data_IF_313979983221
#
_entry.id   IF_313979983221
#
_cell.length_a   1.000
_cell.length_b   1.000
_cell.length_c   1.000
_cell.angle_alpha   90.00
_cell.angle_beta   90.00
_cell.angle_gamma   90.00
#
_symmetry.space_group_name_H-M   'P 1'
#
loop_
_entity.id
_entity.type
_entity.pdbx_description
1 polymer ?
#
# COMPACT_ATOMS: atom_id res chain seq x y z
N UNK A 1 9.72 20.17 -2.52
CA UNK A 1 9.16 18.79 -2.97
C UNK A 1 8.94 19.38 -4.35
N UNK A 2 9.21 18.61 -5.57
CA UNK A 2 9.16 18.77 -6.92
C UNK A 2 8.05 17.94 -7.38
N UNK A 3 7.03 18.08 -8.36
CA UNK A 3 6.10 17.08 -8.71
C UNK A 3 6.36 15.83 -8.68
N UNK A 4 7.77 15.97 -9.30
CA UNK A 4 8.21 14.57 -9.83
C UNK A 4 8.15 13.83 -8.73
N UNK A 5 8.72 14.18 -7.96
CA UNK A 5 9.27 13.23 -6.34
C UNK A 5 7.54 12.83 -5.46
N UNK A 6 6.87 13.57 -5.80
CA UNK A 6 5.67 13.44 -4.88
C UNK A 6 4.61 12.39 -5.92
N UNK A 7 4.98 12.39 -7.64
CA UNK A 7 4.62 11.40 -8.33
C UNK A 7 5.04 10.15 -7.85
N UNK A 8 6.44 10.18 -7.79
CA UNK A 8 6.99 9.19 -7.68
C UNK A 8 6.88 8.22 -6.24
N UNK A 9 6.68 8.95 -4.98
CA UNK A 9 6.03 8.73 -3.70
C UNK A 9 4.85 8.44 -3.89
N UNK A 10 3.66 8.67 -4.62
CA UNK A 10 2.61 8.57 -4.42
C UNK A 10 2.51 6.90 -5.29
N UNK A 11 3.42 6.78 -5.93
CA UNK A 11 3.66 5.69 -7.03
C UNK A 11 4.28 4.40 -6.86
N UNK A 12 4.87 4.57 -5.27
CA UNK A 12 5.38 3.74 -5.12
C UNK A 12 4.47 3.05 -3.43
N UNK A 13 3.89 4.03 -3.55
CA UNK A 13 2.39 3.41 -1.92
C UNK A 13 1.26 2.90 -2.73
N UNK A 14 1.46 3.47 -4.19
CA UNK A 14 0.19 2.57 -4.86
C UNK A 14 0.74 1.14 -5.33
N UNK A 15 2.07 0.63 -5.68
CA UNK A 15 2.77 -0.16 -6.08
C UNK A 15 2.54 -1.00 -4.68
N UNK A 16 2.77 -0.50 -3.40
CA UNK A 16 2.70 -1.36 -2.42
C UNK A 16 1.33 -1.78 -1.72
N UNK A 17 0.32 -0.71 -1.89
CA UNK A 17 -1.13 -1.22 -1.75
C UNK A 17 -1.67 -1.86 -2.59
N UNK A 18 -1.76 -2.17 -4.22
CA UNK A 18 -1.96 -3.07 -4.97
C UNK A 18 -1.51 -4.39 -4.55
N UNK A 19 -0.16 -4.43 -4.44
CA UNK A 19 0.38 -5.71 -4.08
C UNK A 19 0.07 -6.53 -3.22
N UNK A 20 -0.18 -6.14 -1.69
CA UNK A 20 -0.89 -6.38 -0.53
C UNK A 20 -2.34 -6.14 -0.38
N UNK A 21 -3.34 -5.69 -0.74
CA UNK A 21 -4.16 -5.90 -1.57
C UNK A 21 -4.80 -7.36 -2.49
N UNK A 22 -4.15 -7.46 -3.35
CA UNK A 22 -4.04 -8.49 -4.48
C UNK A 22 -3.58 -9.83 -3.82
N UNK A 23 -2.27 -9.67 -2.82
CA UNK A 23 -1.97 -10.68 -1.95
C UNK A 23 -3.18 -11.18 -0.84
N UNK A 24 -4.06 -10.24 -0.57
CA UNK A 24 -4.98 -10.76 0.56
C UNK A 24 -6.10 -11.12 -0.06
N UNK A 25 -6.27 -11.01 -1.39
CA UNK A 25 -7.27 -11.09 -1.83
C UNK A 25 -7.06 -12.47 -2.62
N UNK A 26 -5.84 -12.86 -2.73
CA UNK A 26 -5.42 -14.38 -3.21
C UNK A 26 -6.02 -15.39 -2.11
N UNK A 27 -5.50 -14.60 -0.50
CA UNK A 27 -5.73 -15.61 0.30
C UNK A 27 -6.95 -15.54 1.17
N UNK A 28 -7.85 -14.32 0.71
CA UNK A 28 -9.60 -14.73 1.02
C UNK A 28 -9.94 -14.44 -0.06
N UNK A 29 -10.46 -15.27 -0.53
CA UNK A 29 -11.11 -15.72 -1.84
C UNK A 29 -12.97 -15.24 -2.05
N UNK A 30 -12.89 -14.85 -0.72
CA UNK A 30 -14.75 -15.05 -0.56
C UNK A 30 -15.03 -13.62 0.60
N UNK A 31 -15.31 -12.84 -0.32
CA UNK A 31 -14.83 -11.56 0.70
C UNK A 31 -16.20 -10.53 0.66
N UNK A 32 -16.71 -10.02 1.42
CA UNK A 32 -18.31 -9.20 0.96
C UNK A 32 -17.74 -7.62 1.45
N UNK A 33 -18.33 -7.02 1.06
CA UNK A 33 -17.99 -5.42 0.38
C UNK A 33 -17.84 -4.86 1.78
N UNK A 34 -17.84 -5.23 2.84
CA UNK A 34 -17.52 -4.52 3.82
C UNK A 34 -15.71 -5.18 4.19
N UNK A 35 -15.57 -6.15 4.25
CA UNK A 35 -14.51 -7.07 4.65
C UNK A 35 -13.60 -6.66 3.32
N UNK A 36 -13.85 -6.24 2.19
CA UNK A 36 -12.87 -5.28 1.17
C UNK A 36 -12.74 -3.94 1.23
N UNK A 37 -13.68 -3.50 2.06
CA UNK A 37 -13.27 -1.90 2.29
C UNK A 37 -11.92 -2.09 3.38
N UNK A 38 -12.59 -2.81 4.59
CA UNK A 38 -11.32 -3.21 5.35
C UNK A 38 -10.35 -3.76 5.41
N UNK A 39 -9.92 -4.75 4.28
CA UNK A 39 -9.15 -5.56 3.70
C UNK A 39 -7.83 -4.31 2.89
N UNK A 40 -8.54 -3.61 1.69
CA UNK A 40 -8.30 -2.64 1.30
C UNK A 40 -7.36 -1.50 2.40
N UNK A 41 -8.19 -0.94 3.32
CA UNK A 41 -7.84 0.10 4.60
C UNK A 41 -6.40 -0.69 4.88
N UNK A 42 -6.75 -1.74 5.52
CA UNK A 42 -4.92 -2.56 6.04
C UNK A 42 -4.13 -2.77 4.86
N UNK A 43 -4.21 -3.06 4.00
CA UNK A 43 -3.68 -2.98 2.60
C UNK A 43 -2.84 -1.62 2.99
N UNK A 44 -3.64 -0.38 3.14
CA UNK A 44 -3.29 0.90 3.01
C UNK A 44 -2.32 1.81 4.20
N UNK A 45 -2.34 0.60 5.32
CA UNK A 45 -1.73 1.19 6.35
C UNK A 45 -0.23 0.29 6.15
N UNK A 46 -0.51 -0.68 5.71
CA UNK A 46 0.49 -1.46 5.53
C UNK A 46 1.57 -0.93 4.66
N UNK A 47 0.78 -0.39 3.27
CA UNK A 47 1.68 0.16 2.42
C UNK A 47 2.44 1.25 2.64
N UNK A 48 1.74 2.27 3.84
CA UNK A 48 2.65 3.38 4.13
C UNK A 48 3.77 2.99 5.29
N UNK A 49 3.67 1.77 6.14
CA UNK A 49 4.33 1.41 6.69
C UNK A 49 5.81 0.80 6.13
N UNK A 50 5.31 0.30 4.65
CA UNK A 50 5.91 -0.25 3.78
C UNK A 50 7.23 0.78 3.52
N UNK A 51 6.86 1.59 2.80
CA UNK A 51 7.20 3.25 2.22
C UNK A 51 8.12 3.73 3.37
N UNK A 52 7.37 4.00 4.49
CA UNK A 52 8.03 4.71 5.94
C UNK A 52 9.53 3.62 6.55
N UNK A 53 9.58 2.36 6.65
CA UNK A 53 10.48 1.59 6.31
C UNK A 53 11.61 1.55 5.55
N UNK A 54 11.33 1.65 3.96
CA UNK A 54 12.04 1.92 3.17
C UNK A 54 12.56 3.24 3.27
N UNK A 55 12.35 4.25 3.44
CA UNK A 55 12.70 5.74 3.87
C UNK A 55 13.64 5.57 5.23
N UNK A 56 13.10 5.00 6.28
CA UNK A 56 13.90 4.79 7.33
C UNK A 56 15.67 4.19 7.09
N UNK A 57 15.28 3.36 5.69
CA UNK A 57 16.56 2.21 5.49
C UNK A 57 17.68 3.42 4.66
N UNK A 58 16.71 4.07 3.61
CA UNK A 58 17.51 4.94 2.75
C UNK A 58 18.21 6.05 3.05
N UNK A 59 17.49 6.55 3.89
CA UNK A 59 17.67 7.81 4.58
C UNK A 59 16.90 8.76 4.15
N UNK A 60 15.83 8.94 3.38
CA UNK A 60 15.15 9.77 2.35
C UNK A 60 13.65 9.88 3.25
#
# INVERSE_FOLDING_TARGET
MNRRTTLLAAAEFLAWWIALALLWLVLISTVDTLELAVGAGAAGASALAAVAARRAVTGR
#
